data_IF_533979648124
#
_entry.id   IF_533979648124
#
_cell.length_a   1.000
_cell.length_b   1.000
_cell.length_c   1.000
_cell.angle_alpha   90.00
_cell.angle_beta   90.00
_cell.angle_gamma   90.00
#
_symmetry.space_group_name_H-M   'P 1'
#
loop_
_entity.id
_entity.type
_entity.pdbx_description
1 polymer ?
#
# COMPACT_ATOMS: atom_id res chain seq x y z
N UNK A 1 -28.35 -3.25 -23.48
CA UNK A 1 -27.62 -2.80 -22.66
C UNK A 1 -26.59 -3.71 -22.63
N UNK A 2 -25.36 -3.57 -22.64
CA UNK A 2 -23.96 -4.34 -21.82
C UNK A 2 -24.24 -4.60 -20.25
N UNK A 3 -24.07 -4.95 -19.89
CA UNK A 3 -24.69 -5.43 -18.41
C UNK A 3 -23.23 -5.18 -17.87
N UNK A 4 -22.67 -3.60 -17.24
CA UNK A 4 -21.73 -3.82 -16.48
C UNK A 4 -21.46 -4.56 -14.91
N UNK A 5 -20.72 -5.36 -15.05
CA UNK A 5 -20.01 -6.10 -14.14
C UNK A 5 -19.20 -5.64 -13.35
N UNK A 6 -19.73 -5.21 -12.12
CA UNK A 6 -18.98 -5.03 -11.13
C UNK A 6 -18.11 -5.67 -10.53
N UNK A 7 -16.46 -5.46 -10.05
CA UNK A 7 -15.76 -6.77 -9.86
C UNK A 7 -15.83 -6.17 -7.80
N UNK A 8 -16.29 -7.54 -7.25
CA UNK A 8 -15.88 -7.05 -5.84
C UNK A 8 -14.66 -7.12 -5.09
N UNK A 9 -13.87 -7.42 -5.65
CA UNK A 9 -12.34 -7.70 -5.44
C UNK A 9 -11.81 -7.26 -6.77
N UNK A 10 -10.61 -5.92 -6.06
CA UNK A 10 -9.34 -5.42 -7.14
C UNK A 10 -8.10 -5.69 -6.77
N UNK A 11 -7.42 -6.59 -7.32
CA UNK A 11 -6.01 -6.28 -6.51
C UNK A 11 -5.08 -5.68 -7.65
N UNK A 12 -4.03 -5.11 -6.70
CA UNK A 12 -3.26 -4.30 -7.81
C UNK A 12 -1.99 -4.23 -7.31
N UNK A 13 -0.87 -4.80 -8.26
CA UNK A 13 0.61 -4.70 -8.42
C UNK A 13 0.79 -3.02 -8.75
N UNK A 14 1.13 -2.45 -7.74
CA UNK A 14 1.86 -1.07 -8.15
C UNK A 14 3.00 -1.04 -8.51
N UNK A 15 3.44 -1.24 -9.89
CA UNK A 15 4.54 -1.32 -10.28
C UNK A 15 5.21 0.28 -11.03
N UNK A 16 5.75 0.52 -11.37
CA UNK A 16 5.84 1.63 -12.16
C UNK A 16 6.69 2.83 -11.58
N UNK A 17 6.65 3.22 -10.18
CA UNK A 17 7.15 3.86 -9.00
C UNK A 17 8.77 4.30 -9.71
N UNK A 18 9.77 3.25 -9.56
CA UNK A 18 11.11 4.19 -10.28
C UNK A 18 11.02 3.89 -11.34
N UNK A 19 10.63 3.67 -12.31
CA UNK A 19 10.91 4.37 -13.64
C UNK A 19 10.08 5.84 -13.58
N UNK A 20 9.07 5.77 -13.34
CA UNK A 20 8.44 7.47 -12.90
C UNK A 20 9.10 8.21 -12.56
N UNK A 21 10.22 7.69 -11.11
CA UNK A 21 10.57 8.91 -10.44
C UNK A 21 12.10 9.04 -11.59
N UNK A 22 12.74 8.19 -12.33
CA UNK A 22 13.29 8.26 -13.56
C UNK A 22 12.97 9.34 -15.02
N UNK A 23 12.09 9.00 -14.94
CA UNK A 23 11.84 10.20 -15.97
C UNK A 23 11.38 11.57 -15.76
N UNK A 24 11.36 11.92 -13.65
CA UNK A 24 11.96 13.05 -13.87
C UNK A 24 12.89 13.29 -13.20
N UNK A 25 14.07 12.87 -13.44
CA UNK A 25 15.22 12.99 -13.20
C UNK A 25 14.93 12.85 -11.48
N UNK A 26 14.68 11.89 -10.22
CA UNK A 26 14.15 11.71 -9.47
C UNK A 26 14.96 10.93 -8.82
N UNK A 27 15.10 10.57 -7.38
CA UNK A 27 15.64 9.38 -6.67
C UNK A 27 14.42 8.40 -6.79
N UNK A 28 14.82 6.76 -7.05
CA UNK A 28 13.26 6.07 -6.75
C UNK A 28 12.64 6.48 -5.70
N UNK A 29 12.82 6.37 -4.54
CA UNK A 29 12.36 7.04 -3.26
C UNK A 29 11.03 7.53 -3.87
N UNK A 30 11.11 9.18 -4.43
CA UNK A 30 10.13 10.04 -4.95
C UNK A 30 8.92 9.44 -5.43
N UNK A 31 9.23 8.32 -6.66
CA UNK A 31 8.67 7.48 -7.14
C UNK A 31 7.52 6.72 -6.52
N UNK A 32 8.41 6.10 -5.28
CA UNK A 32 7.57 5.77 -4.38
C UNK A 32 6.59 6.06 -3.26
N UNK A 33 6.92 7.54 -3.07
CA UNK A 33 6.27 8.30 -2.03
C UNK A 33 4.72 8.78 -3.23
N UNK A 34 5.16 9.07 -4.65
CA UNK A 34 4.28 9.06 -5.23
C UNK A 34 3.14 8.17 -5.53
N UNK A 35 3.19 6.76 -5.68
CA UNK A 35 2.61 5.32 -5.81
C UNK A 35 2.02 5.43 -4.23
N UNK A 36 2.78 6.19 -3.04
CA UNK A 36 1.77 5.87 -2.00
C UNK A 36 0.45 6.81 -2.32
N UNK A 37 0.78 8.00 -2.40
CA UNK A 37 -0.87 9.17 -2.94
C UNK A 37 -1.35 8.93 -3.18
N UNK A 38 -1.09 8.02 -4.74
CA UNK A 38 -1.85 7.35 -5.79
C UNK A 38 -2.88 6.36 -5.33
N UNK A 39 -2.24 5.46 -3.46
CA UNK A 39 -3.29 4.98 -3.06
C UNK A 39 -4.95 5.58 -2.52
N UNK A 40 -4.32 6.80 -1.76
CA UNK A 40 -5.42 7.42 -1.88
C UNK A 40 -6.49 7.72 -2.71
N UNK A 41 -6.17 8.11 -3.89
CA UNK A 41 -6.83 8.08 -4.89
C UNK A 41 -7.78 7.07 -5.42
N UNK A 42 -6.92 5.81 -5.24
CA UNK A 42 -7.79 4.39 -6.02
C UNK A 42 -8.92 4.10 -4.89
N UNK A 43 -7.85 4.50 -3.20
CA UNK A 43 -9.34 3.86 -2.21
C UNK A 43 -10.44 4.83 -2.31
N UNK A 44 -10.55 5.84 -2.73
CA UNK A 44 -11.74 7.26 -3.51
C UNK A 44 -12.51 6.74 -4.39
N UNK A 45 -11.96 5.97 -5.22
CA UNK A 45 -12.76 5.07 -6.27
C UNK A 45 -13.13 4.03 -5.58
N UNK A 46 -12.71 3.37 -5.12
CA UNK A 46 -13.44 1.81 -4.50
C UNK A 46 -14.68 2.36 -3.80
N UNK A 47 -14.32 3.07 -2.90
CA UNK A 47 -15.88 3.52 -1.42
C UNK A 47 -16.59 4.10 -2.72
N UNK A 48 -16.19 4.82 -3.70
CA UNK A 48 -17.27 5.66 -4.90
C UNK A 48 -18.03 4.67 -5.42
N UNK A 49 -17.22 3.70 -5.81
CA UNK A 49 -17.61 2.31 -6.51
C UNK A 49 -18.35 1.36 -6.03
N UNK A 50 -18.27 1.33 -4.66
CA UNK A 50 -18.76 0.36 -3.69
C UNK A 50 -18.09 -1.10 -3.82
N UNK A 51 -16.79 -0.84 -4.34
CA UNK A 51 -15.96 -1.84 -4.54
C UNK A 51 -15.73 -2.54 -2.80
N UNK A 52 -16.29 -3.70 -2.40
CA UNK A 52 -15.90 -3.99 -1.08
C UNK A 52 -14.18 -4.74 -1.05
N UNK A 53 -13.44 -4.78 -1.36
CA UNK A 53 -12.22 -5.84 -1.22
C UNK A 53 -11.13 -4.88 -2.86
N UNK A 54 -9.58 -4.70 -2.00
CA UNK A 54 -8.69 -3.89 -2.23
C UNK A 54 -7.52 -4.53 -1.93
N UNK A 55 -6.84 -5.22 -2.72
CA UNK A 55 -5.17 -5.45 -2.57
C UNK A 55 -4.33 -4.75 -2.80
N UNK A 56 -3.42 -4.60 -2.30
CA UNK A 56 -2.33 -3.59 -2.59
C UNK A 56 -1.42 -4.70 -2.50
N UNK A 57 -0.23 -4.97 -3.90
CA UNK A 57 0.88 -5.48 -3.26
C UNK A 57 2.06 -4.59 -3.07
N UNK A 58 2.35 -4.43 -1.87
CA UNK A 58 3.05 -3.46 -1.21
C UNK A 58 4.69 -3.73 -1.30
N UNK A 59 5.22 -5.26 -0.83
CA UNK A 59 6.67 -5.52 -1.05
C UNK A 59 6.48 -6.99 -0.90
N UNK A 60 7.34 -7.54 -2.12
CA UNK A 60 7.33 -8.93 -2.36
C UNK A 60 8.86 -9.20 -2.07
N UNK A 61 8.67 -10.95 -1.84
CA UNK A 61 9.86 -11.88 -1.58
C UNK A 61 11.08 -11.53 -2.18
N UNK A 62 10.69 -10.83 -3.63
CA UNK A 62 12.09 -10.58 -4.20
C UNK A 62 12.85 -9.18 -4.19
N UNK A 63 11.80 -8.55 -3.47
CA UNK A 63 12.36 -6.95 -3.33
C UNK A 63 13.24 -6.86 -1.76
N UNK A 64 13.59 -7.79 -1.37
CA UNK A 64 14.72 -8.23 -0.27
C UNK A 64 16.20 -8.30 -1.09
N UNK A 65 16.04 -8.46 -2.49
CA UNK A 65 16.97 -8.74 -3.45
C UNK A 65 17.18 -7.57 -3.95
N UNK A 66 16.97 -6.34 -3.38
CA UNK A 66 17.25 -4.71 -3.70
C UNK A 66 18.54 -4.31 -2.65
N UNK A 67 19.14 -3.49 -3.07
CA UNK A 67 19.95 -2.50 -2.31
C UNK A 67 19.48 -2.28 -0.95
N UNK A 68 20.34 -2.37 0.23
CA UNK A 68 19.74 -2.57 1.47
C UNK A 68 19.49 -1.17 2.09
N UNK A 69 19.84 0.18 1.43
CA UNK A 69 19.38 1.36 1.78
C UNK A 69 17.95 1.44 1.37
N UNK A 70 17.78 1.23 -0.19
CA UNK A 70 16.87 1.34 -0.82
C UNK A 70 15.55 0.46 -0.01
N UNK A 71 15.78 -0.46 0.49
CA UNK A 71 15.04 -1.70 1.23
C UNK A 71 14.45 -0.84 2.83
N UNK A 72 15.53 -0.27 3.49
CA UNK A 72 15.18 0.56 4.50
C UNK A 72 14.48 1.51 4.02
N UNK A 73 14.98 2.37 3.20
CA UNK A 73 13.74 3.55 2.90
C UNK A 73 12.49 2.91 2.77
N UNK A 74 12.20 1.65 1.72
CA UNK A 74 11.10 1.48 1.81
C UNK A 74 10.22 1.35 2.83
N UNK A 75 10.67 0.87 3.69
CA UNK A 75 9.94 0.02 5.39
C UNK A 75 9.99 1.68 6.12
N UNK A 76 10.75 2.56 5.98
CA UNK A 76 10.71 4.06 6.30
C UNK A 76 9.29 4.53 5.92
N UNK A 77 9.32 4.63 4.43
CA UNK A 77 8.18 4.99 3.84
C UNK A 77 6.80 4.45 3.79
N UNK A 78 6.95 3.18 4.48
CA UNK A 78 5.62 2.20 4.62
C UNK A 78 4.86 2.09 6.20
N UNK A 79 6.28 2.51 7.13
CA UNK A 79 5.40 3.14 8.40
C UNK A 79 4.96 4.55 8.27
N UNK A 80 5.30 5.23 7.53
CA UNK A 80 4.77 6.59 7.51
C UNK A 80 3.52 6.65 7.66
N UNK A 81 3.07 5.91 5.94
CA UNK A 81 1.63 5.50 5.45
C UNK A 81 0.81 4.86 5.80
N UNK A 82 1.34 3.68 7.35
CA UNK A 82 0.77 3.21 7.53
C UNK A 82 -0.08 3.90 9.16
N UNK A 83 0.37 5.04 9.50
CA UNK A 83 0.10 5.43 10.63
C UNK A 83 -0.90 6.42 9.81
N UNK A 84 -1.02 7.01 8.84
CA UNK A 84 -1.88 7.91 7.86
C UNK A 84 -3.12 6.67 7.35
N UNK A 85 -2.89 5.87 7.24
CA UNK A 85 -3.98 4.98 6.49
C UNK A 85 -4.75 4.72 7.59
N UNK A 86 -4.01 4.31 8.96
CA UNK A 86 -5.09 3.98 9.97
C UNK A 86 -5.98 5.17 10.55
N UNK A 87 -5.68 6.21 10.26
CA UNK A 87 -6.23 7.28 10.96
C UNK A 87 -7.50 7.35 9.69
N UNK A 88 -7.26 7.44 8.20
CA UNK A 88 -8.24 7.45 7.28
C UNK A 88 -9.25 6.33 7.34
N UNK A 89 -8.63 5.20 7.12
CA UNK A 89 -9.62 3.59 7.64
C UNK A 89 -10.29 3.56 8.83
N UNK A 90 -10.09 4.22 9.72
CA UNK A 90 -11.23 4.65 11.21
C UNK A 90 -12.38 5.41 10.63
N UNK A 91 -11.89 6.32 9.73
CA UNK A 91 -12.45 7.96 9.63
C UNK A 91 -13.82 7.18 8.11
N UNK A 92 -13.26 6.60 7.86
CA UNK A 92 -14.13 5.90 6.26
C UNK A 92 -14.63 4.53 6.75
N UNK A 93 -14.83 4.14 7.76
CA UNK A 93 -14.93 2.72 8.17
C UNK A 93 -15.00 1.58 7.34
N UNK A 94 -13.39 1.71 7.47
CA UNK A 94 -12.53 0.50 6.15
C UNK A 94 -11.65 -0.44 7.38
N UNK A 95 -11.72 -1.67 6.98
CA UNK A 95 -11.09 -2.92 7.71
C UNK A 95 -9.55 -2.64 6.71
N UNK A 96 -8.64 -2.78 7.61
CA UNK A 96 -6.86 -2.99 7.47
C UNK A 96 -6.93 -4.73 7.48
N UNK A 97 -6.55 -5.42 6.50
CA UNK A 97 -5.80 -6.93 6.68
C UNK A 97 -4.46 -6.76 5.75
N UNK A 98 -3.40 -7.66 6.65
CA UNK A 98 -2.53 -8.24 6.23
C UNK A 98 -2.16 -9.80 5.54
N UNK A 99 -2.12 -9.40 4.03
CA UNK A 99 -1.55 -10.67 3.86
C UNK A 99 -0.03 -11.33 3.38
N UNK A 100 0.46 -11.93 3.89
CA UNK A 100 1.94 -12.30 3.71
C UNK A 100 3.10 -12.70 4.85
N UNK A 101 3.83 -13.25 4.71
CA UNK A 101 4.67 -13.27 6.12
C UNK A 101 4.93 -12.04 6.61
N UNK A 102 5.35 -11.99 8.32
CA UNK A 102 5.59 -10.88 8.75
C UNK A 102 7.08 -11.21 9.05
N UNK A 103 7.74 -12.46 8.34
CA UNK A 103 9.23 -12.92 9.17
C UNK A 103 10.22 -11.59 8.24
N UNK A 104 11.29 -11.67 8.90
CA UNK A 104 12.17 -10.69 8.58
C UNK A 104 12.29 -9.04 8.78
N UNK A 105 10.74 -8.82 8.58
CA UNK A 105 10.23 -7.16 8.88
C UNK A 105 10.36 -6.76 9.51
N UNK A 106 11.01 -5.48 10.15
CA UNK A 106 11.23 -4.81 11.60
C UNK A 106 10.59 -4.74 12.21
N UNK A 107 11.09 -4.94 13.43
CA UNK A 107 9.70 -5.01 15.30
C UNK A 107 8.43 -3.83 14.64
N UNK A 108 9.15 -2.66 14.01
CA UNK A 108 8.24 -1.40 14.04
C UNK A 108 7.37 -1.71 13.08
N UNK A 109 7.54 -2.50 12.06
CA UNK A 109 6.58 -2.57 10.88
C UNK A 109 5.15 -3.46 11.13
N UNK A 110 6.01 -4.50 12.13
CA UNK A 110 4.85 -5.79 12.53
C UNK A 110 4.27 -5.32 13.73
N UNK A 111 4.54 -4.41 14.74
CA UNK A 111 3.92 -3.69 15.41
C UNK A 111 2.80 -2.48 14.72
N UNK A 112 3.05 -1.96 14.10
CA UNK A 112 1.93 -1.38 12.75
C UNK A 112 1.11 -2.01 12.58
N UNK A 113 1.43 -2.70 11.59
CA UNK A 113 0.61 -4.04 11.15
C UNK A 113 -0.75 -4.74 12.14
N UNK A 114 0.18 -4.63 13.24
CA UNK A 114 -0.99 -5.62 14.36
C UNK A 114 -1.88 -4.42 14.56
N UNK A 115 -1.23 -3.13 15.04
CA UNK A 115 -1.87 -1.66 15.47
C UNK A 115 -3.19 -1.60 14.42
N UNK A 116 -2.89 -1.75 12.93
CA UNK A 116 -3.90 -1.57 11.94
C UNK A 116 -5.36 -2.58 11.88
N UNK A 117 -4.75 -3.62 11.88
CA UNK A 117 -5.34 -4.48 12.05
C UNK A 117 -6.51 -4.58 13.27
N UNK A 118 -5.94 -4.56 14.24
CA UNK A 118 -6.62 -4.69 15.58
C UNK A 118 -7.58 -3.34 15.61
N UNK A 119 -7.12 -1.93 15.27
CA UNK A 119 -7.90 -0.85 15.46
C UNK A 119 -8.69 -0.30 14.20
N UNK A 120 -8.79 -1.20 13.51
CA UNK A 120 -10.43 -1.33 12.62
C UNK A 120 -10.77 -2.82 12.28
N UNK A 121 -11.00 -3.43 13.47
CA UNK A 121 -11.43 -4.66 13.44
C UNK A 121 -13.08 -4.89 13.55
#
# INVERSE_FOLDING_TARGET
>A
MKKTVKPDHIAIIMDGNGRWAARQHLPRIEGHKKGAENVRTILERCIIHKIPYLTLYVFSTENWNRPREEVAGLFRLLEQHLDEGIKEALARNIRLHHIGSTDGLPNRIKHKIKQAINATA
#
